data_IF_066890202034
#
_entry.id   IF_066890202034
#
_cell.length_a   1.000
_cell.length_b   1.000
_cell.length_c   1.000
_cell.angle_alpha   90.00
_cell.angle_beta   90.00
_cell.angle_gamma   90.00
#
_symmetry.space_group_name_H-M   'P 1'
#
loop_
_entity.id
_entity.type
_entity.pdbx_description
1 polymer ?
#
# COMPACT_ATOMS: atom_id res chain seq x y z
N UNK A 1 -1.21 -5.64 1.90
CA UNK A 1 -0.77 -4.38 1.49
C UNK A 1 0.84 -4.32 1.21
N UNK A 2 1.11 -4.06 -0.29
CA UNK A 2 2.51 -4.09 -0.63
C UNK A 2 3.08 -2.43 -1.33
N UNK A 3 3.42 -1.87 -0.54
CA UNK A 3 3.71 -0.46 -0.98
C UNK A 3 5.48 -0.38 -0.89
N UNK A 4 5.34 0.95 -1.37
CA UNK A 4 7.30 1.83 -1.40
C UNK A 4 7.18 2.24 -0.14
N UNK A 5 6.60 3.32 0.29
CA UNK A 5 6.82 3.89 1.30
C UNK A 5 6.05 3.88 2.53
N UNK A 6 6.49 3.79 3.91
CA UNK A 6 6.19 4.50 5.24
C UNK A 6 4.85 5.58 4.75
N UNK A 7 3.43 5.75 4.73
CA UNK A 7 2.16 6.36 4.69
C UNK A 7 1.93 5.49 3.33
N UNK A 8 2.21 5.32 2.38
CA UNK A 8 1.18 4.99 1.41
C UNK A 8 0.51 4.33 1.60
N UNK A 9 -0.04 3.15 2.49
CA UNK A 9 -1.04 2.50 2.54
C UNK A 9 -1.75 3.01 3.50
N UNK A 10 -1.78 4.27 4.45
CA UNK A 10 -2.14 4.87 4.69
C UNK A 10 -3.39 6.09 4.21
N UNK A 11 -2.52 6.46 3.09
CA UNK A 11 -2.53 7.25 1.83
C UNK A 11 -3.54 6.51 0.84
N UNK A 12 -3.18 5.74 0.02
CA UNK A 12 -4.10 4.87 -0.70
C UNK A 12 -5.11 3.72 -0.31
N UNK A 13 -5.39 3.42 1.29
CA UNK A 13 -6.75 2.44 1.22
C UNK A 13 -6.60 2.29 2.94
N UNK A 14 -6.11 3.32 3.73
CA UNK A 14 -6.25 3.47 5.08
C UNK A 14 -7.33 3.05 5.72
N UNK A 15 -8.56 3.80 5.09
CA UNK A 15 -10.20 3.96 5.70
C UNK A 15 -10.86 2.36 5.11
N UNK A 16 -10.36 1.90 4.18
CA UNK A 16 -10.52 0.56 3.84
C UNK A 16 -9.91 -0.79 4.50
N UNK A 17 -8.61 -0.33 5.07
CA UNK A 17 -7.65 -1.57 5.95
C UNK A 17 -8.92 -1.51 7.15
N UNK A 18 -8.83 -0.25 7.97
CA UNK A 18 -9.77 -0.38 8.73
C UNK A 18 -11.01 -0.87 8.88
N UNK A 19 -11.99 -0.66 7.96
CA UNK A 19 -13.20 -1.15 7.78
C UNK A 19 -13.19 -2.70 7.63
N UNK A 20 -11.99 -3.50 6.76
CA UNK A 20 -11.50 -4.61 6.93
C UNK A 20 -11.34 -5.59 8.27
N UNK A 21 -10.31 -4.62 8.99
CA UNK A 21 -9.39 -5.06 9.99
C UNK A 21 -11.35 -5.11 11.20
N UNK A 22 -12.29 -3.66 11.31
CA UNK A 22 -13.21 -4.25 12.24
C UNK A 22 -13.82 -5.29 12.05
N UNK A 23 -13.82 -5.94 10.66
CA UNK A 23 -14.98 -6.98 10.17
C UNK A 23 -13.72 -8.52 10.29
N UNK A 24 -12.80 -8.32 10.86
CA UNK A 24 -12.36 -9.28 11.20
C UNK A 24 -10.64 -9.77 10.38
N UNK A 25 -10.74 -9.06 9.20
CA UNK A 25 -9.46 -9.30 8.53
C UNK A 25 -8.26 -9.00 9.45
N UNK A 26 -7.13 -10.09 8.71
CA UNK A 26 -6.01 -9.96 9.01
C UNK A 26 -5.12 -9.04 8.31
N UNK A 27 -4.58 -7.89 8.61
CA UNK A 27 -3.90 -7.09 7.77
C UNK A 27 -2.49 -6.82 8.18
N UNK A 28 -1.71 -7.27 6.65
CA UNK A 28 -0.49 -6.67 6.71
C UNK A 28 0.07 -5.97 6.08
N UNK A 29 0.83 -5.18 6.23
CA UNK A 29 1.70 -4.09 5.20
C UNK A 29 2.92 -4.30 5.27
N UNK A 30 3.56 -4.39 4.23
CA UNK A 30 4.94 -4.90 3.60
C UNK A 30 5.48 -3.42 2.75
N UNK A 31 6.47 -3.34 3.68
CA UNK A 31 7.23 -1.69 2.79
C UNK A 31 8.35 -2.06 1.76
N UNK A 32 8.47 -1.64 0.78
CA UNK A 32 9.91 -1.86 0.13
C UNK A 32 11.23 -1.56 0.37
N UNK A 33 10.97 0.24 0.62
CA UNK A 33 11.70 0.87 1.08
C UNK A 33 12.46 1.18 2.58
N UNK A 34 12.90 1.68 3.41
CA UNK A 34 13.54 1.79 4.32
C UNK A 34 13.00 3.55 4.62
N UNK A 35 12.39 4.20 3.64
CA UNK A 35 11.98 5.66 3.64
C UNK A 35 12.85 6.91 3.81
N UNK A 36 14.89 6.49 3.85
CA UNK A 36 16.00 6.79 4.16
C UNK A 36 16.00 8.36 3.10
N UNK A 37 15.22 8.77 1.98
CA UNK A 37 15.33 9.58 1.69
C UNK A 37 14.44 10.85 1.68
N UNK A 38 13.02 10.31 2.55
CA UNK A 38 11.95 11.47 3.06
C UNK A 38 12.52 12.27 4.69
N UNK A 39 13.11 13.06 4.15
CA UNK A 39 13.50 14.09 4.58
C UNK A 39 13.44 15.77 4.42
N UNK A 40 12.73 16.29 4.98
CA UNK A 40 12.42 17.69 4.66
C UNK A 40 13.69 18.58 4.66
N UNK A 41 13.33 19.44 3.47
CA UNK A 41 14.61 20.51 3.42
C UNK A 41 15.19 21.16 4.35
N UNK A 42 16.22 21.38 5.34
CA UNK A 42 16.29 21.98 6.17
C UNK A 42 16.58 21.57 7.86
N UNK A 43 15.94 20.05 7.60
CA UNK A 43 15.96 19.20 9.01
C UNK A 43 16.94 18.28 8.97
N UNK A 44 17.21 17.73 10.07
CA UNK A 44 18.18 16.79 10.46
C UNK A 44 17.87 15.60 10.35
N UNK A 45 18.27 14.98 9.22
CA UNK A 45 17.77 13.43 9.16
C UNK A 45 18.38 12.31 9.74
N UNK A 46 19.50 12.55 10.88
CA UNK A 46 19.33 11.59 11.80
C UNK A 46 18.19 10.70 11.91
N UNK A 47 18.77 9.17 11.90
CA UNK A 47 17.89 8.94 12.25
C UNK A 47 15.80 8.14 11.37
N UNK A 48 16.44 9.10 10.22
CA UNK A 48 14.72 8.95 9.67
C UNK A 48 14.19 7.66 9.56
N UNK A 49 14.91 6.96 9.26
CA UNK A 49 14.79 5.56 9.07
C UNK A 49 13.85 4.57 9.94
N UNK A 50 14.29 4.96 11.48
CA UNK A 50 13.52 4.26 12.50
C UNK A 50 11.94 5.63 12.93
N UNK A 51 12.36 6.47 12.32
CA UNK A 51 11.90 7.46 12.70
C UNK A 51 10.46 7.51 11.26
N UNK A 52 10.58 7.22 10.83
CA UNK A 52 9.11 6.54 9.82
C UNK A 52 8.64 5.80 10.02
N UNK A 53 9.51 4.33 10.63
CA UNK A 53 8.94 2.70 10.82
C UNK A 53 8.19 3.03 12.43
N UNK A 54 9.09 4.02 13.18
CA UNK A 54 7.93 4.32 14.79
C UNK A 54 6.57 5.11 14.19
N UNK A 55 6.51 5.83 13.03
CA UNK A 55 5.30 6.91 12.68
C UNK A 55 4.44 5.61 12.24
N UNK A 56 4.58 4.53 11.17
CA UNK A 56 4.27 3.54 10.83
C UNK A 56 3.67 2.54 11.26
N UNK A 57 4.40 2.35 12.66
CA UNK A 57 3.59 1.55 13.92
C UNK A 57 2.55 2.25 14.58
N UNK A 58 2.51 3.61 14.61
CA UNK A 58 1.75 4.45 15.52
C UNK A 58 0.28 4.26 14.30
N UNK A 59 0.46 4.83 13.19
CA UNK A 59 -0.53 4.71 12.30
C UNK A 59 -1.11 3.74 12.30
N UNK A 60 -0.02 2.21 11.97
CA UNK A 60 -0.75 0.99 11.71
C UNK A 60 -2.07 0.49 13.15
N UNK A 61 -2.33 1.28 14.33
CA UNK A 61 -3.07 1.17 15.41
C UNK A 61 -4.45 1.85 15.07
N UNK A 62 -4.55 3.29 14.23
CA UNK A 62 -5.93 3.53 13.80
C UNK A 62 -6.55 2.74 12.44
N UNK A 63 -5.77 2.34 11.21
CA UNK A 63 -5.94 1.60 10.61
C UNK A 63 -6.13 0.12 10.48
N UNK A 64 -5.86 -0.51 11.64
CA UNK A 64 -5.91 -1.94 12.19
C UNK A 64 -5.12 -2.95 11.31
N UNK A 65 -3.62 -2.72 11.47
CA UNK A 65 -2.56 -3.66 11.07
C UNK A 65 -2.36 -4.43 12.15
N UNK A 66 -2.48 -5.46 11.84
CA UNK A 66 -1.39 -6.58 12.63
C UNK A 66 0.22 -6.84 12.64
N UNK A 67 0.37 -6.81 11.31
CA UNK A 67 1.62 -6.48 11.18
C UNK A 67 2.69 -6.15 10.24
N UNK A 68 3.57 -5.46 10.41
CA UNK A 68 4.53 -4.44 9.37
C UNK A 68 6.04 -5.30 9.35
N UNK A 69 6.09 -5.24 7.99
CA UNK A 69 7.18 -5.46 7.26
C UNK A 69 8.16 -4.89 7.02
N UNK A 70 9.11 -5.03 6.27
CA UNK A 70 10.00 -4.12 5.52
C UNK A 70 11.20 -4.88 5.08
N UNK A 71 11.21 -4.05 3.63
CA UNK A 71 12.06 -5.18 2.26
C UNK A 71 13.82 -4.84 2.90
N UNK A 72 13.62 -3.13 3.21
CA UNK A 72 14.94 -2.63 3.66
C UNK A 72 15.64 -2.29 2.57
N UNK A 73 15.10 -1.84 1.11
CA UNK A 73 15.42 -0.97 -0.29
C UNK A 73 15.43 0.31 0.33
N UNK A 74 17.02 0.62 -0.34
CA UNK A 74 16.89 2.36 -0.07
C UNK A 74 15.90 2.91 -0.99
N UNK A 75 15.30 4.17 -0.36
CA UNK A 75 14.47 4.73 -1.74
C UNK A 75 15.22 5.49 -2.89
N UNK A 76 14.62 4.91 -3.94
CA UNK A 76 14.68 5.21 -5.25
C UNK A 76 15.67 4.46 -5.55
N UNK A 77 15.81 3.38 -5.14
CA UNK A 77 16.67 1.96 -5.84
C UNK A 77 15.42 0.21 -5.83
N UNK A 78 14.54 1.04 -6.18
CA UNK A 78 13.49 -0.27 -6.07
C UNK A 78 13.82 -0.57 -7.24
N UNK A 79 14.13 -1.37 -7.77
CA UNK A 79 14.59 -2.47 -9.38
C UNK A 79 13.52 -3.85 -8.99
N UNK A 80 13.33 -4.80 -10.14
CA UNK A 80 13.39 -5.82 -10.11
C UNK A 80 14.45 -6.77 -11.12
N UNK A 81 14.94 -6.91 -9.69
CA UNK A 81 16.16 -7.66 -9.84
C UNK A 81 15.81 -9.31 -9.33
N UNK A 82 16.62 -10.18 -9.39
CA UNK A 82 16.30 -11.48 -8.97
C UNK A 82 15.89 -11.60 -7.31
N UNK A 83 17.11 -11.27 -6.69
CA UNK A 83 16.91 -10.99 -4.93
C UNK A 83 15.59 -10.58 -4.93
N UNK A 84 14.74 -9.19 -5.25
CA UNK A 84 14.34 -8.33 -4.76
C UNK A 84 12.47 -8.91 -4.95
N UNK A 85 12.65 -9.72 -6.25
CA UNK A 85 11.43 -10.32 -6.57
C UNK A 85 11.01 -11.91 -6.06
N UNK A 86 12.87 -12.55 -5.78
CA UNK A 86 12.39 -13.39 -4.55
C UNK A 86 11.73 -13.47 -3.32
N UNK A 87 12.11 -12.38 -3.03
CA UNK A 87 11.91 -11.80 -1.41
C UNK A 87 10.29 -11.41 -1.62
N UNK A 88 9.72 -10.97 -2.34
CA UNK A 88 8.58 -10.80 -2.30
C UNK A 88 7.58 -11.88 -2.76
N UNK A 89 8.52 -12.52 -3.61
CA UNK A 89 7.18 -13.92 -3.53
C UNK A 89 7.45 -14.65 -2.43
N UNK A 90 8.38 -14.65 -1.62
CA UNK A 90 8.44 -15.43 -0.42
C UNK A 90 7.51 -14.57 0.86
N UNK A 91 7.61 -13.66 0.63
CA UNK A 91 6.72 -12.77 2.02
C UNK A 91 4.91 -13.05 1.33
N UNK A 92 4.71 -13.12 0.02
CA UNK A 92 3.47 -13.54 -0.50
C UNK A 92 3.22 -15.30 -0.13
N UNK A 93 4.25 -15.59 0.03
CA UNK A 93 3.87 -17.87 0.80
C UNK A 93 3.89 -18.06 1.65
N UNK A 94 4.43 -16.76 2.20
CA UNK A 94 4.77 -16.60 4.28
C UNK A 94 3.09 -16.18 4.26
N UNK A 95 2.66 -14.94 3.82
CA UNK A 95 1.39 -14.62 4.68
C UNK A 95 0.01 -15.09 3.78
N UNK A 96 0.55 -15.72 2.58
CA UNK A 96 -0.79 -16.17 1.77
C UNK A 96 -1.97 -15.12 2.15
N UNK A 97 -1.52 -13.95 1.49
CA UNK A 97 -2.73 -12.88 1.19
C UNK A 97 -3.87 -13.62 0.42
N UNK A 98 -5.32 -13.18 0.61
CA UNK A 98 -6.31 -13.58 -0.37
C UNK A 98 -6.43 -12.01 -1.56
N UNK A 99 -5.86 -11.07 -0.95
CA UNK A 99 -5.96 -10.15 -1.44
C UNK A 99 -4.55 -9.44 -1.03
N UNK A 100 -3.87 -8.85 -2.25
CA UNK A 100 -2.80 -7.64 -2.10
C UNK A 100 -3.29 -6.28 -2.84
N UNK A 101 -2.90 -5.60 -2.35
CA UNK A 101 -3.05 -3.71 -2.66
C UNK A 101 -2.11 -3.42 -2.68
N UNK A 102 -1.33 -2.79 -3.96
CA UNK A 102 -0.32 -2.20 -4.26
C UNK A 102 -0.48 -0.85 -5.08
N UNK A 103 0.88 -0.68 -5.50
CA UNK A 103 0.22 1.33 -6.36
C UNK A 103 -0.24 1.07 -7.51
N UNK A 104 -0.21 1.62 -8.37
CA UNK A 104 -0.63 1.54 -9.90
C UNK A 104 0.68 1.78 -10.27
N UNK A 105 0.77 1.49 -11.55
CA UNK A 105 1.67 1.37 -12.30
C UNK A 105 1.89 2.47 -13.41
N UNK A 106 1.07 3.59 -13.32
CA UNK A 106 0.88 4.58 -14.10
C UNK A 106 1.11 6.19 -12.88
N UNK A 107 1.49 5.93 -11.73
CA UNK A 107 1.95 6.33 -10.72
C UNK A 107 2.87 7.00 -11.28
N UNK A 108 2.95 8.84 -10.25
CA UNK A 108 4.77 9.37 -11.18
C UNK A 108 5.52 9.07 -10.25
N UNK A 109 5.53 8.40 -9.21
CA UNK A 109 6.93 8.35 -8.12
C UNK A 109 7.34 6.72 -8.66
N UNK A 110 8.94 6.88 -8.88
CA UNK A 110 9.52 5.99 -9.59
C UNK A 110 9.84 4.67 -8.60
N UNK A 111 9.50 4.78 -7.44
CA UNK A 111 9.31 3.21 -6.51
C UNK A 111 8.05 2.72 -7.10
N UNK A 112 7.23 3.86 -6.85
CA UNK A 112 5.88 3.37 -6.78
C UNK A 112 5.53 2.57 -8.17
N UNK A 113 5.93 2.51 -9.08
CA UNK A 113 5.97 1.94 -10.17
C UNK A 113 6.15 0.74 -10.21
N UNK A 114 8.02 0.98 -9.93
CA UNK A 114 8.40 -0.63 -9.69
C UNK A 114 7.64 -1.65 -8.56
N UNK A 115 7.59 -0.72 -7.11
CA UNK A 115 6.46 -1.89 -6.63
C UNK A 115 5.72 -2.28 -7.00
N UNK A 116 4.48 -1.55 -7.82
CA UNK A 116 3.31 -2.14 -8.57
C UNK A 116 3.88 -3.36 -9.80
N UNK A 117 4.91 -3.24 -10.55
CA UNK A 117 5.04 -4.47 -11.43
C UNK A 117 6.08 -5.14 -10.78
N UNK A 118 6.69 -5.61 -9.65
CA UNK A 118 7.01 -6.56 -9.21
C UNK A 118 6.23 -7.33 -8.43
N UNK A 119 5.29 -6.60 -8.02
CA UNK A 119 3.98 -7.38 -7.18
C UNK A 119 3.07 -8.43 -8.06
N UNK A 120 2.81 -7.56 -8.93
CA UNK A 120 2.16 -8.22 -10.03
C UNK A 120 2.58 -8.95 -10.26
N UNK A 121 3.71 -9.19 -10.72
CA UNK A 121 4.44 -10.21 -11.36
C UNK A 121 4.96 -11.51 -10.48
N UNK A 122 4.98 -11.00 -8.85
CA UNK A 122 5.50 -11.67 -7.90
C UNK A 122 4.35 -12.83 -7.26
N UNK A 123 2.82 -12.21 -7.52
CA UNK A 123 1.60 -12.78 -7.23
C UNK A 123 1.61 -13.80 -7.81
N UNK A 124 1.45 -13.50 -9.36
CA UNK A 124 1.30 -14.39 -10.05
C UNK A 124 2.50 -15.87 -10.53
N UNK A 125 3.69 -14.88 -9.89
CA UNK A 125 4.79 -16.08 -9.90
C UNK A 125 5.21 -17.16 -8.42
N UNK A 126 4.12 -16.86 -7.53
CA UNK A 126 3.97 -17.17 -6.21
C UNK A 126 3.05 -18.64 -5.84
N UNK A 127 1.89 -18.34 -7.20
CA UNK A 127 1.29 -19.67 -7.67
C UNK A 127 1.73 -20.47 -8.43
N UNK A 128 2.74 -20.36 -8.92
CA UNK A 128 3.57 -21.35 -9.97
C UNK A 128 4.30 -22.55 -8.86
N UNK A 129 4.43 -23.88 -8.74
CA UNK A 129 4.98 -24.90 -8.42
C UNK A 129 6.16 -25.14 -8.73
N UNK A 130 6.71 -23.68 -8.24
CA UNK A 130 8.60 -23.79 -9.10
C UNK A 130 9.21 -23.00 -7.57
N UNK A 131 10.53 -22.67 -7.44
CA UNK A 131 11.15 -22.14 -6.61
C UNK A 131 10.73 -22.15 -5.09
N UNK A 132 10.55 -24.05 -4.32
CA UNK A 132 10.19 -24.64 -3.45
C UNK A 132 11.18 -23.73 -1.80
N UNK A 133 12.35 -23.31 -2.66
CA UNK A 133 13.35 -23.12 -1.16
C UNK A 133 12.57 -21.35 -0.96
N UNK A 134 11.75 -20.88 -1.51
CA UNK A 134 10.70 -19.58 -1.57
C UNK A 134 9.53 -20.52 -0.35
N UNK A 135 9.57 -21.14 -0.17
CA UNK A 135 8.33 -22.03 0.73
C UNK A 135 7.00 -22.14 -0.45
N UNK A 136 6.07 -22.77 0.40
CA UNK A 136 5.06 -23.69 -0.01
C UNK A 136 4.20 -22.35 -1.24
N UNK A 137 3.63 -22.64 -2.30
CA UNK A 137 2.90 -22.37 -3.34
C UNK A 137 1.63 -21.66 -3.02
N UNK A 138 1.02 -20.39 -3.29
CA UNK A 138 0.04 -19.89 -2.98
C UNK A 138 -0.63 -18.99 -4.09
N UNK A 139 -1.86 -19.06 -3.87
CA UNK A 139 -2.67 -18.62 -4.98
C UNK A 139 -3.38 -17.30 -4.30
N UNK A 140 -3.16 -16.39 -4.95
CA UNK A 140 -3.89 -14.62 -4.17
C UNK A 140 -5.05 -14.44 -5.28
N UNK A 141 -6.04 -14.28 -4.48
CA UNK A 141 -7.23 -14.61 -5.37
C UNK A 141 -7.25 -12.81 -6.21
N UNK A 142 -6.60 -11.81 -5.84
CA UNK A 142 -6.82 -10.32 -5.73
C UNK A 142 -5.85 -9.90 -5.73
N UNK A 143 -5.16 -8.91 -7.39
CA UNK A 143 -4.38 -7.66 -7.14
C UNK A 143 -4.81 -6.67 -7.35
N UNK A 144 -4.91 -5.86 -6.41
CA UNK A 144 -5.21 -4.53 -6.57
C UNK A 144 -4.34 -3.41 -6.22
N UNK A 145 -4.58 -2.28 -7.38
CA UNK A 145 -3.87 -0.76 -7.19
C UNK A 145 -4.76 0.04 -6.33
N UNK A 146 -4.60 0.92 -5.60
CA UNK A 146 -4.72 1.98 -5.26
C UNK A 146 -4.81 3.69 -5.57
N UNK A 147 -5.17 4.60 -5.35
CA UNK A 147 -4.55 6.05 -5.53
C UNK A 147 -3.82 6.15 -3.95
N UNK A 148 -2.74 7.21 -4.84
CA UNK A 148 -1.67 7.61 -3.83
C UNK A 148 -1.70 8.78 -3.91
N UNK A 149 -0.82 9.11 -5.15
CA UNK A 149 -0.05 10.40 -5.32
C UNK A 149 -0.76 11.08 -7.01
N UNK A 150 -1.30 10.18 -7.57
CA UNK A 150 -2.30 10.47 -8.83
C UNK A 150 -3.55 9.34 -8.77
N UNK A 151 -4.36 10.18 -9.22
CA UNK A 151 -5.89 9.53 -9.15
C UNK A 151 -5.88 8.08 -10.36
N UNK A 152 -6.58 7.13 -10.31
CA UNK A 152 -6.86 6.06 -10.96
C UNK A 152 -6.90 6.68 -12.45
N UNK A 153 -6.65 6.12 -13.38
CA UNK A 153 -6.66 6.11 -15.14
C UNK A 153 -8.31 5.29 -15.13
N UNK A 154 -8.46 4.56 -14.42
CA UNK A 154 -9.42 3.74 -14.32
C UNK A 154 -9.79 3.18 -13.74
N UNK A 155 -10.97 3.01 -12.76
CA UNK A 155 -11.41 2.73 -11.54
C UNK A 155 -12.28 1.28 -11.89
N UNK A 156 -12.06 -0.22 -11.28
CA UNK A 156 -12.87 -0.71 -11.63
C UNK A 156 -14.08 -1.13 -10.40
N UNK A 157 -13.80 -0.77 -8.87
CA UNK A 157 -14.87 -0.17 -8.16
C UNK A 157 -14.31 0.44 -7.04
N UNK A 158 -15.04 0.70 -6.21
CA UNK A 158 -14.82 1.89 -5.39
C UNK A 158 -15.66 1.32 -3.85
N UNK A 159 -14.58 1.31 -2.62
CA UNK A 159 -15.18 0.59 -1.06
C UNK A 159 -15.46 2.39 -0.20
N UNK A 160 -16.91 2.00 0.08
CA UNK A 160 -17.48 2.87 1.19
C UNK A 160 -16.74 2.84 2.37
N UNK A 161 -16.04 3.92 2.67
CA UNK A 161 -15.03 3.99 3.60
C UNK A 161 -15.57 5.29 4.49
N UNK A 162 -17.09 5.65 4.36
CA UNK A 162 -17.83 6.95 4.99
C UNK A 162 -17.89 6.59 6.60
N UNK A 163 -17.31 5.48 7.17
CA UNK A 163 -17.38 5.31 8.66
C UNK A 163 -16.07 4.90 9.49
N UNK A 164 -15.17 5.00 8.66
CA UNK A 164 -13.88 4.42 8.81
C UNK A 164 -12.72 5.76 8.28
N UNK A 165 -13.23 6.84 7.63
CA UNK A 165 -12.86 8.38 7.15
C UNK A 165 -11.95 8.49 8.09
N UNK A 166 -12.32 9.03 9.60
CA UNK A 166 -11.89 9.51 10.48
C UNK A 166 -10.24 8.58 11.22
N UNK A 167 -10.28 7.28 10.98
CA UNK A 167 -9.71 6.48 11.61
C UNK A 167 -8.01 7.01 10.57
N UNK A 168 -8.80 6.95 9.20
CA UNK A 168 -7.65 7.08 8.00
C UNK A 168 -6.93 8.69 8.55
N UNK A 169 -7.42 9.73 8.75
CA UNK A 169 -7.28 11.09 8.73
C UNK A 169 -6.06 10.37 10.42
N UNK A 170 -6.51 10.17 11.36
CA UNK A 170 -5.81 10.12 12.55
C UNK A 170 -4.72 9.20 12.22
N UNK A 171 -4.27 8.01 11.59
CA UNK A 171 -3.45 7.70 11.23
C UNK A 171 -2.39 8.53 10.00
N UNK A 172 -2.99 9.27 9.26
CA UNK A 172 -2.01 10.44 8.66
C UNK A 172 -1.59 11.24 9.52
N UNK A 173 -1.86 12.02 10.60
CA UNK A 173 -1.62 12.90 11.83
C UNK A 173 -0.03 12.23 12.62
N UNK A 174 0.01 10.66 12.24
CA UNK A 174 1.18 9.87 12.90
C UNK A 174 2.58 10.10 11.60
N UNK A 175 1.90 10.53 11.02
CA UNK A 175 3.25 10.87 9.60
C UNK A 175 3.86 12.20 10.02
N UNK A 176 4.32 12.22 10.56
CA UNK A 176 5.12 13.99 11.03
C UNK A 176 5.89 14.28 10.22
N UNK A 177 7.14 13.56 10.02
CA UNK A 177 8.16 13.78 9.28
C UNK A 177 7.42 13.64 7.74
N UNK A 178 7.01 13.44 7.42
CA UNK A 178 6.00 13.68 6.24
C UNK A 178 5.12 14.44 5.54
N UNK A 179 4.34 15.02 6.65
CA UNK A 179 3.37 15.95 6.97
C UNK A 179 3.63 18.01 6.36
N UNK A 180 5.22 17.56 6.32
CA UNK A 180 6.14 18.85 6.06
C UNK A 180 6.45 18.43 4.02
N UNK A 181 6.43 17.16 3.84
CA UNK A 181 6.90 17.15 2.39
C UNK A 181 5.79 17.08 1.18
N UNK A 182 4.73 16.29 2.44
CA UNK A 182 3.16 16.03 1.64
C UNK A 182 2.36 17.19 1.51
N UNK A 183 2.91 18.82 1.06
CA UNK A 183 1.97 19.67 0.82
C UNK A 183 0.26 19.70 0.65
N UNK A 184 -0.51 19.87 1.01
CA UNK A 184 -1.88 19.53 0.95
C UNK A 184 -2.69 18.15 0.87
N UNK A 185 -1.73 17.22 1.26
CA UNK A 185 -2.13 16.19 1.47
C UNK A 185 -3.53 15.83 1.44
N UNK A 186 -4.23 16.38 2.96
CA UNK A 186 -5.43 16.08 3.49
C UNK A 186 -6.54 16.46 2.35
N UNK A 187 -6.54 18.07 1.46
CA UNK A 187 -7.17 18.55 0.87
C UNK A 187 -7.57 17.65 -0.30
N UNK A 188 -6.29 16.87 -1.28
CA UNK A 188 -6.23 16.25 -1.63
C UNK A 188 -6.96 14.57 -1.44
N UNK A 189 -6.96 14.34 -0.15
CA UNK A 189 -7.51 13.16 0.22
C UNK A 189 -8.92 13.08 0.53
N UNK A 190 -9.70 14.57 0.97
CA UNK A 190 -10.77 15.17 1.10
C UNK A 190 -11.21 15.06 0.22
N UNK A 191 -11.11 15.62 -0.96
CA UNK A 191 -11.45 15.86 -2.58
C UNK A 191 -11.55 14.39 -3.47
N UNK A 192 -10.44 14.02 -3.50
CA UNK A 192 -10.79 12.32 -4.23
C UNK A 192 -11.66 11.67 -3.49
N UNK A 193 -11.40 11.22 -2.54
CA UNK A 193 -12.47 10.66 -1.67
C UNK A 193 -14.26 10.59 -1.73
N UNK A 194 -14.43 12.44 -1.65
CA UNK A 194 -15.59 12.70 -2.04
C UNK A 194 -16.26 12.47 -3.63
N UNK A 195 -15.21 12.68 -4.44
CA UNK A 195 -15.48 12.78 -6.03
C UNK A 195 -15.87 11.08 -6.12
N UNK A 196 -14.65 9.78 -5.29
CA UNK A 196 -15.07 8.73 -5.44
C UNK A 196 -16.44 8.46 -4.53
N UNK A 197 -16.59 8.84 -3.65
CA UNK A 197 -17.91 8.82 -2.86
C UNK A 197 -19.27 8.75 -3.42
N UNK A 198 -19.18 9.70 -4.11
CA UNK A 198 -20.72 10.41 -5.57
C UNK A 198 -20.36 9.45 -6.15
N UNK A 199 -19.43 9.06 -6.98
CA UNK A 199 -19.96 7.98 -7.44
C UNK A 199 -20.54 6.49 -7.47
N UNK A 200 -20.22 6.59 -6.41
CA UNK A 200 -20.97 5.10 -5.61
C UNK A 200 -22.27 5.49 -4.49
N UNK A 201 -22.54 6.48 -4.52
CA UNK A 201 -23.72 7.41 -3.88
C UNK A 201 -23.42 7.32 -2.36
N UNK A 202 -22.42 7.41 -1.74
CA UNK A 202 -22.06 7.64 -0.60
C UNK A 202 -20.98 8.85 -0.18
N UNK A 203 -21.14 9.09 1.52
CA UNK A 203 -20.03 10.69 1.75
C UNK A 203 -18.70 10.24 0.97
N UNK A 204 -18.50 8.99 1.32
CA UNK A 204 -16.25 8.91 0.74
C UNK A 204 -15.79 7.98 0.69
N UNK A 205 -15.21 7.59 -0.65
CA UNK A 205 -15.12 6.29 -1.08
C UNK A 205 -13.23 6.25 -1.45
N UNK A 206 -12.78 4.94 -1.29
CA UNK A 206 -11.43 4.72 -1.58
C UNK A 206 -11.82 3.97 -2.95
N UNK A 207 -10.93 4.16 -4.15
CA UNK A 207 -10.98 3.40 -5.09
C UNK A 207 -9.84 2.57 -6.03
N UNK A 208 -10.13 1.78 -6.47
CA UNK A 208 -9.13 0.65 -6.47
C UNK A 208 -9.37 -0.29 -8.64
N UNK A 209 -8.19 -0.51 -8.70
CA UNK A 209 -8.49 -0.72 -9.77
C UNK A 209 -7.53 -2.07 -9.85
N UNK A 210 -8.30 -3.37 -10.66
CA UNK A 210 -7.73 -4.83 -10.51
C UNK A 210 -6.39 -5.08 -11.56
N UNK A 211 -5.60 -5.64 -10.92
CA UNK A 211 -3.89 -5.64 -11.82
C UNK A 211 -4.13 -7.12 -12.04
N UNK A 212 -3.51 -7.59 -13.25
CA UNK A 212 -3.93 -9.03 -13.62
C UNK A 212 -5.28 -9.24 -13.85
N UNK A 213 -6.08 -9.00 -14.72
CA UNK A 213 -7.22 -9.28 -14.87
C UNK A 213 -7.58 -11.06 -14.99
N UNK A 214 -7.54 -11.52 -14.31
CA UNK A 214 -7.77 -12.89 -14.36
C UNK A 214 -9.19 -13.55 -14.60
N UNK A 215 -9.73 -14.35 -15.35
CA UNK A 215 -11.19 -14.30 -16.12
C UNK A 215 -11.79 -14.86 -14.67
N UNK A 216 -12.95 -14.69 -14.09
CA UNK A 216 -13.48 -14.83 -12.89
C UNK A 216 -14.45 -15.94 -13.58
N UNK A 217 -14.47 -17.44 -12.82
CA UNK A 217 -15.41 -18.39 -13.45
C UNK A 217 -16.56 -18.00 -12.57
N UNK A 218 -17.42 -17.51 -13.01
CA UNK A 218 -18.96 -17.42 -12.06
C UNK A 218 -19.79 -19.33 -12.16
#
# INVERSE_FOLDING_TARGET
VIVAHQDDETIGCGATLRKWSLQGAEVHVCFMTNGDTGIKQGTDGQNIVETRMTEAMRAAVYIGVNNLHNLGIDCQKVVNTKKVFHEVIKKIREIKPYVIITHDQVCKHRDHKRTSQIVEEAAWKANEDILQDLGPIHRTHHVWSCEILDPLPEVDFCVDVTDTWEDKLMAMDKYFSQLGILNNIENYLDGISKVRGYSIGTARAEAFRRLGKVPIKL
#
